data_IF_022327468130
#
_entry.id   IF_022327468130
#
_cell.length_a   1.000
_cell.length_b   1.000
_cell.length_c   1.000
_cell.angle_alpha   90.00
_cell.angle_beta   90.00
_cell.angle_gamma   90.00
#
_symmetry.space_group_name_H-M   'P 1'
#
loop_
_entity.id
_entity.type
_entity.pdbx_description
1 polymer ?
#
# COMPACT_ATOMS: atom_id res chain seq x y z
N UNK A 1 -7.42 -11.23 -6.99
CA UNK A 1 -7.16 -8.89 -6.72
C UNK A 1 -5.34 -9.36 -6.52
N UNK A 2 -4.91 -8.20 -7.07
CA UNK A 2 -3.70 -7.36 -7.00
C UNK A 2 -3.48 -5.73 -6.23
N UNK A 3 -2.74 -5.74 -5.25
CA UNK A 3 -2.60 -4.84 -4.80
C UNK A 3 -1.18 -4.21 -5.29
N UNK A 4 -1.23 -2.74 -5.35
CA UNK A 4 -0.29 -1.81 -6.13
C UNK A 4 -0.12 -0.63 -5.37
N UNK A 5 1.24 -0.12 -5.28
CA UNK A 5 1.56 1.56 -5.22
C UNK A 5 2.56 1.62 -6.40
N UNK A 6 2.55 3.24 -6.70
CA UNK A 6 3.06 4.00 -7.63
C UNK A 6 3.36 5.12 -7.76
N UNK A 7 4.52 5.36 -7.62
CA UNK A 7 5.00 6.98 -7.85
C UNK A 7 5.39 7.74 -8.81
N UNK A 8 5.66 8.85 -9.12
CA UNK A 8 6.65 9.25 -10.84
C UNK A 8 7.23 8.55 -10.84
N UNK A 9 8.68 7.91 -9.86
CA UNK A 9 9.29 7.03 -9.91
C UNK A 9 9.61 5.91 -10.31
N UNK A 10 8.02 5.48 -10.34
CA UNK A 10 7.68 4.16 -11.51
C UNK A 10 6.80 3.32 -10.32
N UNK A 11 6.74 1.84 -10.97
CA UNK A 11 5.98 0.86 -9.99
C UNK A 11 6.78 0.33 -8.97
N UNK A 12 5.85 0.68 -7.79
CA UNK A 12 6.33 -0.46 -6.69
C UNK A 12 6.18 -1.70 -6.55
N UNK A 13 5.59 -2.21 -5.54
CA UNK A 13 5.59 -3.20 -5.44
C UNK A 13 3.77 -4.29 -5.72
N UNK A 14 3.69 -5.51 -6.55
CA UNK A 14 2.78 -5.98 -6.84
C UNK A 14 2.54 -6.92 -6.13
N UNK A 15 1.69 -6.96 -5.20
CA UNK A 15 0.99 -8.01 -4.45
C UNK A 15 -0.08 -8.71 -5.19
N UNK A 16 -0.37 -9.97 -5.14
CA UNK A 16 -1.09 -10.81 -5.38
C UNK A 16 -1.81 -11.17 -4.13
N UNK A 17 -3.36 -10.87 -4.26
CA UNK A 17 -4.53 -11.08 -3.06
C UNK A 17 -5.22 -11.87 -3.73
N UNK A 18 -5.73 -13.30 -2.42
CA UNK A 18 -6.42 -14.14 -2.89
C UNK A 18 -7.74 -13.75 -2.07
N UNK A 19 -8.75 -13.25 -2.64
CA UNK A 19 -10.15 -12.97 -2.00
C UNK A 19 -10.10 -11.75 -1.86
N UNK A 20 -11.09 -11.07 -0.56
CA UNK A 20 -10.56 -9.72 -0.61
C UNK A 20 -10.47 -9.25 0.53
N UNK A 21 -9.37 -8.23 0.58
CA UNK A 21 -8.29 -7.69 1.29
C UNK A 21 -8.95 -7.48 3.13
N UNK A 22 -8.82 -8.06 3.76
CA UNK A 22 -9.00 -7.51 5.55
C UNK A 22 -8.05 -6.30 5.52
N UNK A 23 -9.04 -5.34 7.22
CA UNK A 23 -8.07 -4.40 7.59
C UNK A 23 -6.37 -4.98 8.16
N UNK A 24 -6.07 -6.35 8.33
CA UNK A 24 -4.94 -7.00 8.88
C UNK A 24 -4.47 -7.02 7.64
N UNK A 25 -5.05 -7.82 6.56
CA UNK A 25 -4.38 -7.68 5.19
C UNK A 25 -3.29 -6.53 4.59
N UNK A 26 -4.07 -5.58 4.69
CA UNK A 26 -3.88 -4.39 4.54
C UNK A 26 -2.28 -3.84 5.22
N UNK A 27 -2.69 -3.78 6.41
CA UNK A 27 -1.78 -3.46 6.61
C UNK A 27 -0.33 -4.29 6.92
N UNK A 28 -0.91 -5.92 6.85
CA UNK A 28 0.74 -6.38 6.39
C UNK A 28 1.26 -6.38 4.82
N UNK A 29 0.17 -5.93 4.07
CA UNK A 29 0.55 -5.04 2.84
C UNK A 29 1.90 -4.04 3.01
N UNK A 30 1.43 -3.17 3.54
CA UNK A 30 1.74 -1.84 3.91
C UNK A 30 3.00 -1.90 4.69
N UNK A 31 3.31 -2.48 5.62
CA UNK A 31 4.56 -3.03 6.58
C UNK A 31 5.37 -4.06 5.87
N UNK A 32 5.16 -4.59 5.09
CA UNK A 32 5.57 -5.87 4.60
C UNK A 32 6.18 -5.42 3.28
N UNK A 33 5.53 -4.64 2.55
CA UNK A 33 5.70 -5.04 0.58
C UNK A 33 6.12 -2.96 -0.06
N UNK A 34 4.65 -2.19 0.60
CA UNK A 34 5.05 -0.74 0.59
C UNK A 34 6.09 -0.27 0.80
N UNK A 35 6.53 -0.26 2.33
CA UNK A 35 7.30 0.74 3.02
C UNK A 35 8.34 -0.09 2.41
N UNK A 36 9.10 -1.41 2.75
CA UNK A 36 10.45 -1.43 2.01
C UNK A 36 10.68 -0.81 0.46
N UNK A 37 9.57 -1.07 -0.45
CA UNK A 37 9.48 -0.60 -1.84
C UNK A 37 9.91 1.14 -1.93
N UNK A 38 9.23 1.70 -0.65
CA UNK A 38 9.28 3.23 -0.57
C UNK A 38 10.66 3.55 -0.46
N UNK A 39 11.68 3.08 0.78
CA UNK A 39 12.70 3.01 1.28
C UNK A 39 13.59 2.88 0.11
N UNK A 40 13.73 1.52 -1.10
CA UNK A 40 14.70 1.04 -1.63
C UNK A 40 14.55 1.89 -3.14
N UNK A 41 13.25 2.35 -3.73
CA UNK A 41 12.69 2.91 -4.89
C UNK A 41 12.67 4.08 -4.96
N UNK A 42 11.70 4.94 -4.00
CA UNK A 42 11.19 6.29 -4.07
C UNK A 42 12.45 7.35 -3.74
N UNK A 43 13.22 7.24 -3.71
CA UNK A 43 14.59 8.17 -3.25
C UNK A 43 14.31 8.44 -1.61
N UNK A 44 14.67 9.70 -1.19
CA UNK A 44 14.62 10.47 0.14
C UNK A 44 13.85 11.49 -0.11
N UNK A 45 12.95 11.38 0.98
CA UNK A 45 11.48 12.80 1.28
C UNK A 45 10.75 12.25 1.88
N UNK A 46 9.81 13.34 2.41
CA UNK A 46 8.73 12.79 2.57
C UNK A 46 8.13 12.76 1.78
N UNK A 47 7.35 11.63 1.82
CA UNK A 47 6.08 11.14 1.13
C UNK A 47 4.72 11.47 1.16
N UNK A 48 3.70 11.48 0.59
CA UNK A 48 2.60 11.88 0.45
C UNK A 48 1.66 10.22 0.08
N UNK A 49 1.35 9.82 1.61
CA UNK A 49 0.16 8.05 0.75
C UNK A 49 -0.80 8.70 0.56
N UNK A 50 -1.68 8.39 -0.95
CA UNK A 50 -2.68 8.12 -1.72
C UNK A 50 -3.44 7.25 -1.24
N UNK A 51 -4.94 6.74 -0.97
CA UNK A 51 -5.19 5.15 -1.44
C UNK A 51 -7.23 5.41 -1.26
N UNK A 52 -7.40 4.80 -2.10
CA UNK A 52 -9.08 5.01 -1.79
C UNK A 52 -9.74 4.66 -0.79
N UNK A 53 -10.88 4.91 -0.18
CA UNK A 53 -11.24 4.69 1.01
C UNK A 53 -12.06 3.52 1.15
N UNK A 54 -11.70 2.12 1.13
CA UNK A 54 -12.65 0.75 0.68
C UNK A 54 -13.72 1.33 2.06
N UNK A 55 -14.27 0.36 1.53
CA UNK A 55 -15.70 0.42 2.22
C UNK A 55 -15.31 -0.38 3.96
N UNK A 56 -14.01 -0.69 4.13
CA UNK A 56 -13.84 -1.31 5.09
C UNK A 56 -12.89 -0.22 6.07
N UNK A 57 -13.09 0.78 5.93
CA UNK A 57 -11.79 2.12 6.07
C UNK A 57 -13.01 3.02 6.79
N UNK A 58 -14.31 2.31 7.97
CA UNK A 58 -14.93 3.59 8.76
C UNK A 58 -14.22 3.37 9.75
N UNK A 59 -13.29 3.73 10.44
CA UNK A 59 -12.45 4.18 11.65
C UNK A 59 -13.68 5.16 12.37
N UNK A 60 -14.64 4.76 13.11
CA UNK A 60 -15.08 5.68 14.02
C UNK A 60 -14.28 6.62 14.93
N UNK A 61 -15.05 7.79 15.70
CA UNK A 61 -14.25 9.02 15.71
C UNK A 61 -13.45 9.44 16.57
#
# INVERSE_FOLDING_TARGET
MVWCCFSWFGLGSLVTVKGNISATAYSDILENCMLPTLWQQFREGPFLFQHDMPPCTKRGP
#
